data_IF_715253262834
#
_entry.id   IF_715253262834
#
_cell.length_a   1.000
_cell.length_b   1.000
_cell.length_c   1.000
_cell.angle_alpha   90.00
_cell.angle_beta   90.00
_cell.angle_gamma   90.00
#
_symmetry.space_group_name_H-M   'P 1'
#
loop_
_entity.id
_entity.type
_entity.pdbx_description
1 polymer ?
#
# COMPACT_ATOMS: atom_id res chain seq x y z
N UNK A 1 22.56 12.26 8.83
CA UNK A 1 22.82 12.24 7.28
C UNK A 1 22.36 10.59 6.78
N UNK A 2 22.41 10.02 7.65
CA UNK A 2 21.12 8.72 6.53
C UNK A 2 20.36 8.10 7.32
N UNK A 3 19.46 8.73 8.59
CA UNK A 3 18.51 8.12 9.55
C UNK A 3 17.04 7.72 8.53
N UNK A 4 16.88 8.58 7.61
CA UNK A 4 15.82 9.01 6.53
C UNK A 4 15.66 7.33 5.62
N UNK A 5 17.52 7.54 5.12
CA UNK A 5 17.27 6.06 4.56
C UNK A 5 17.43 4.63 5.16
N UNK A 6 17.70 4.83 6.18
CA UNK A 6 17.51 3.43 7.26
C UNK A 6 15.79 3.23 7.17
N UNK A 7 15.06 4.42 7.41
CA UNK A 7 13.71 3.62 7.81
C UNK A 7 13.45 3.28 6.23
N UNK A 8 13.18 3.83 5.16
CA UNK A 8 13.19 3.42 3.63
C UNK A 8 13.94 1.73 3.71
N UNK A 9 15.07 1.56 4.05
CA UNK A 9 15.73 0.02 4.01
C UNK A 9 15.00 -0.40 5.00
N UNK A 10 14.62 -0.53 5.96
CA UNK A 10 13.95 -1.19 7.33
C UNK A 10 12.47 -1.35 6.74
N UNK A 11 11.35 -0.51 6.39
CA UNK A 11 10.27 -0.76 5.53
C UNK A 11 10.57 -2.07 4.18
N UNK A 12 11.24 -1.11 3.58
CA UNK A 12 11.50 -2.15 1.95
C UNK A 12 11.66 -3.65 2.45
N UNK A 13 13.04 -3.77 3.65
CA UNK A 13 13.36 -5.02 3.96
C UNK A 13 12.22 -5.73 4.67
N UNK A 14 11.84 -5.29 5.39
CA UNK A 14 10.60 -5.80 6.67
C UNK A 14 9.73 -6.36 5.81
N UNK A 15 8.76 -5.53 4.69
CA UNK A 15 7.99 -5.44 3.94
C UNK A 15 8.08 -6.91 2.95
N UNK A 16 9.20 -7.00 2.63
CA UNK A 16 10.20 -8.02 1.63
C UNK A 16 10.02 -9.47 2.29
N UNK A 17 10.58 -9.24 3.86
CA UNK A 17 11.19 -10.71 4.13
C UNK A 17 10.12 -11.21 4.60
N UNK A 18 8.71 -10.13 5.28
CA UNK A 18 7.72 -10.57 6.36
C UNK A 18 6.18 -10.61 5.89
N UNK A 19 6.37 -10.39 4.51
CA UNK A 19 4.45 -10.00 3.99
C UNK A 19 4.14 -11.55 3.82
N UNK A 20 2.58 -11.77 3.93
CA UNK A 20 2.03 -13.26 4.23
C UNK A 20 1.29 -12.72 3.26
N UNK A 21 0.84 -13.96 2.55
CA UNK A 21 -0.01 -14.01 1.22
C UNK A 21 -0.90 -15.25 1.48
N UNK A 22 -2.26 -14.68 1.35
CA UNK A 22 -3.45 -15.77 1.29
C UNK A 22 -3.90 -15.75 -0.27
N UNK A 23 -4.28 -16.91 -1.00
CA UNK A 23 -4.73 -16.89 -2.19
C UNK A 23 -5.62 -18.05 -1.68
N UNK A 24 -7.26 -17.51 -2.29
CA UNK A 24 -8.06 -19.00 -1.45
C UNK A 24 -9.33 -18.84 -2.50
N UNK A 25 -10.51 -19.89 -2.52
CA UNK A 25 -11.66 -19.62 -3.18
C UNK A 25 -12.65 -19.48 -1.67
N UNK A 26 -13.40 -18.31 -1.82
CA UNK A 26 -14.70 -17.55 -0.72
C UNK A 26 -15.35 -17.77 -1.29
N UNK A 27 -16.61 -18.39 -0.87
CA UNK A 27 -17.98 -18.18 -0.67
C UNK A 27 -18.62 -16.85 0.23
N UNK A 28 -19.51 -16.15 0.09
CA UNK A 28 -20.27 -15.07 0.68
C UNK A 28 -20.56 -16.09 2.40
N UNK A 29 -20.05 -15.34 3.08
CA UNK A 29 -20.68 -16.50 4.81
C UNK A 29 -18.96 -16.91 5.00
N UNK A 30 -18.33 -17.17 4.49
CA UNK A 30 -16.78 -17.68 4.33
C UNK A 30 -15.71 -16.56 5.06
N UNK A 31 -14.56 -16.93 6.21
CA UNK A 31 -14.00 -16.23 6.53
C UNK A 31 -12.02 -17.00 6.45
N UNK A 32 -11.42 -16.26 6.33
CA UNK A 32 -9.86 -16.90 6.51
C UNK A 32 -9.02 -15.96 7.08
N UNK A 33 -7.93 -16.17 7.99
CA UNK A 33 -7.64 -15.72 8.76
C UNK A 33 -5.61 -15.30 8.06
N UNK A 34 -5.10 -14.22 8.20
CA UNK A 34 -4.10 -13.49 8.04
C UNK A 34 -3.61 -12.70 8.92
N UNK A 35 -2.07 -12.86 9.37
CA UNK A 35 -1.65 -12.03 10.41
C UNK A 35 -2.32 -11.50 11.59
N UNK A 36 -3.05 -12.31 12.17
CA UNK A 36 -4.03 -11.83 13.23
C UNK A 36 -5.21 -11.31 12.83
N UNK A 37 -5.43 -10.82 11.81
CA UNK A 37 -6.98 -10.69 11.05
C UNK A 37 -7.59 -11.67 10.78
N UNK A 38 -9.01 -11.84 11.29
CA UNK A 38 -9.67 -12.48 10.18
C UNK A 38 -10.61 -11.89 9.48
N UNK A 39 -11.24 -12.19 8.45
CA UNK A 39 -11.48 -11.80 6.62
C UNK A 39 -12.57 -12.62 6.42
N UNK A 40 -13.94 -11.59 6.77
CA UNK A 40 -15.36 -12.62 6.39
C UNK A 40 -15.82 -11.87 4.80
N UNK A 41 -15.87 -12.62 4.11
CA UNK A 41 -16.32 -12.43 2.71
C UNK A 41 -17.90 -12.45 3.12
N UNK A 42 -18.58 -11.29 3.07
CA UNK A 42 -19.94 -11.29 3.44
C UNK A 42 -21.30 -11.55 1.83
N UNK A 43 -21.01 -10.61 1.15
CA UNK A 43 -21.78 -10.42 -0.29
C UNK A 43 -20.67 -10.26 -1.24
N UNK A 44 -21.30 -9.92 -2.77
CA UNK A 44 -20.66 -9.82 -3.76
C UNK A 44 -22.23 -9.20 -4.40
N UNK A 45 -22.12 -8.13 -4.74
CA UNK A 45 -23.10 -7.14 -5.75
C UNK A 45 -22.52 -6.98 -6.60
N UNK A 46 -23.61 -6.51 -8.02
CA UNK A 46 -23.21 -5.92 -9.02
C UNK A 46 -23.73 -3.84 -8.73
N UNK A 47 -22.42 -3.48 -8.89
CA UNK A 47 -22.60 -1.96 -8.44
C UNK A 47 -22.67 -0.89 -9.52
N UNK A 48 -23.54 0.23 -10.46
CA UNK A 48 -22.91 0.86 -11.62
C UNK A 48 -22.34 1.73 -10.97
N UNK A 49 -21.27 1.91 -11.44
CA UNK A 49 -20.55 3.36 -11.78
C UNK A 49 -20.92 4.22 -12.47
N UNK A 50 -20.13 5.35 -12.50
CA UNK A 50 -20.29 6.47 -13.51
C UNK A 50 -20.03 6.21 -14.82
N UNK A 51 -18.80 5.40 -15.69
CA UNK A 51 -19.10 4.37 -16.91
C UNK A 51 -18.61 3.65 -17.17
N UNK A 52 -18.78 2.57 -15.65
CA UNK A 52 -18.72 1.03 -15.64
C UNK A 52 -19.86 0.21 -14.83
N UNK A 53 -19.28 -1.13 -14.94
CA UNK A 53 -20.22 -1.64 -13.80
C UNK A 53 -19.58 -2.05 -12.83
N UNK A 54 -19.34 -2.59 -11.81
CA UNK A 54 -18.06 -3.03 -10.84
C UNK A 54 -19.24 -4.41 -10.05
N UNK A 55 -18.29 -5.54 -9.87
CA UNK A 55 -18.64 -6.66 -9.41
C UNK A 55 -17.47 -6.07 -7.81
N UNK A 56 -18.58 -5.97 -6.83
CA UNK A 56 -17.97 -4.95 -5.31
C UNK A 56 -18.65 -6.53 -4.43
N UNK A 57 -17.14 -6.80 -3.71
CA UNK A 57 -17.22 -7.71 -2.87
C UNK A 57 -16.90 -6.74 -1.69
N UNK A 58 -17.87 -7.35 -0.52
CA UNK A 58 -17.88 -6.97 0.72
C UNK A 58 -17.06 -7.59 2.12
N UNK A 59 -16.09 -7.61 2.17
CA UNK A 59 -15.57 -8.17 3.02
C UNK A 59 -15.43 -7.32 4.58
N UNK A 60 -15.63 -7.99 5.55
CA UNK A 60 -15.09 -7.47 7.60
C UNK A 60 -14.13 -7.87 7.52
N UNK A 61 -13.43 -7.11 7.91
CA UNK A 61 -12.09 -7.18 8.81
C UNK A 61 -11.88 -6.96 10.16
N UNK A 62 -12.14 -8.07 10.92
CA UNK A 62 -11.70 -7.76 12.44
C UNK A 62 -10.85 -7.99 12.81
N UNK A 63 -10.24 -8.00 14.33
CA UNK A 63 -8.79 -8.49 15.17
C UNK A 63 -9.45 -8.46 16.29
N UNK A 64 -9.29 -10.05 17.01
CA UNK A 64 -9.36 -10.62 18.02
C UNK A 64 -10.68 -10.47 18.39
N UNK A 65 -11.98 -10.49 17.44
CA UNK A 65 -13.07 -10.10 17.57
C UNK A 65 -13.67 -8.72 17.36
N UNK A 66 -12.70 -8.09 17.63
CA UNK A 66 -13.43 -6.62 17.26
C UNK A 66 -13.34 -6.49 16.10
N UNK A 67 -14.23 -5.30 15.40
CA UNK A 67 -14.08 -5.00 13.99
C UNK A 67 -13.01 -3.98 14.00
N UNK A 68 -12.22 -4.32 12.71
CA UNK A 68 -10.94 -3.11 12.21
C UNK A 68 -11.73 -2.16 11.02
N UNK A 69 -12.10 -2.69 10.12
CA UNK A 69 -12.60 -1.97 8.97
C UNK A 69 -13.61 -3.00 7.82
N UNK A 70 -13.83 -2.44 6.81
CA UNK A 70 -14.66 -3.37 5.80
C UNK A 70 -13.79 -2.38 4.45
N UNK A 71 -13.60 -3.90 3.51
CA UNK A 71 -12.80 -3.72 2.51
C UNK A 71 -13.54 -3.63 1.58
N UNK A 72 -13.85 -3.30 0.09
CA UNK A 72 -14.66 -3.41 -0.59
C UNK A 72 -13.84 -3.25 -1.85
N UNK A 73 -13.15 -4.35 -2.38
CA UNK A 73 -12.48 -4.69 -4.06
C UNK A 73 -13.35 -4.96 -5.03
N UNK A 74 -13.00 -4.30 -6.08
CA UNK A 74 -13.80 -4.50 -7.07
C UNK A 74 -13.08 -5.17 -8.39
N UNK A 75 -14.07 -6.01 -9.18
CA UNK A 75 -13.78 -5.81 -10.83
C UNK A 75 -14.82 -4.57 -11.37
N UNK A 76 -14.40 -3.52 -12.46
CA UNK A 76 -14.50 -2.82 -12.95
C UNK A 76 -14.63 -3.31 -14.40
N UNK A 77 -15.84 -3.00 -15.29
CA UNK A 77 -16.32 -3.60 -16.88
C UNK A 77 -16.63 -1.99 -17.66
N UNK A 78 -15.49 -1.81 -18.29
CA UNK A 78 -16.23 -0.58 -18.49
C UNK A 78 -16.61 -1.03 -20.43
N UNK A 79 -17.67 -0.67 -20.77
CA UNK A 79 -18.36 -0.57 -22.43
C UNK A 79 -17.42 0.31 -23.17
N UNK A 80 -16.81 0.99 -23.15
CA UNK A 80 -16.04 2.17 -24.37
C UNK A 80 -14.97 2.97 -23.67
N UNK A 81 -13.99 2.47 -24.11
CA UNK A 81 -13.78 1.05 -24.58
C UNK A 81 -14.12 0.00 -23.97
N UNK A 82 -13.99 -1.53 -24.27
CA UNK A 82 -14.30 -2.46 -23.59
C UNK A 82 -13.18 -3.01 -22.71
N UNK A 83 -13.25 -2.44 -21.68
CA UNK A 83 -11.88 -2.58 -20.81
C UNK A 83 -12.60 -3.64 -19.28
N UNK A 84 -11.79 -4.34 -19.03
CA UNK A 84 -11.87 -5.21 -17.73
C UNK A 84 -10.49 -4.54 -16.97
N UNK A 85 -10.86 -3.55 -15.11
CA UNK A 85 -9.93 -3.57 -14.36
C UNK A 85 -10.41 -3.90 -13.00
N UNK A 86 -9.36 -4.22 -12.43
CA UNK A 86 -9.68 -4.64 -10.50
C UNK A 86 -9.08 -3.39 -9.83
N UNK A 87 -9.96 -3.10 -8.98
CA UNK A 87 -9.91 -2.06 -7.77
C UNK A 87 -9.71 -3.11 -6.62
N UNK A 88 -7.98 -3.02 -6.19
CA UNK A 88 -7.70 -3.26 -4.62
C UNK A 88 -8.70 -2.50 -3.94
N UNK A 89 -8.73 -3.22 -2.84
CA UNK A 89 -9.43 -2.52 -1.40
C UNK A 89 -7.86 -2.35 -0.56
N UNK A 90 -7.51 -1.55 -0.24
CA UNK A 90 -6.35 -1.65 0.78
C UNK A 90 -6.61 -0.45 2.07
N UNK A 91 -5.92 -1.28 3.25
CA UNK A 91 -6.31 -0.81 5.25
C UNK A 91 -4.99 -0.95 5.04
N UNK A 92 -4.55 0.65 5.34
CA UNK A 92 -3.01 0.92 5.58
C UNK A 92 -3.35 0.76 7.54
N UNK A 93 -2.28 0.92 8.23
CA UNK A 93 -2.32 0.89 9.33
C UNK A 93 -0.99 1.54 9.64
N UNK A 94 -0.28 1.80 10.80
CA UNK A 94 0.74 2.42 10.59
C UNK A 94 1.82 1.38 11.03
N UNK A 95 1.62 0.43 10.97
CA UNK A 95 2.51 -1.13 10.98
C UNK A 95 2.60 -1.78 9.88
N UNK A 96 1.58 -1.72 9.16
CA UNK A 96 1.09 -2.94 7.84
C UNK A 96 0.15 -2.01 7.31
N UNK A 97 -0.04 -2.70 5.58
CA UNK A 97 -0.79 -2.47 4.82
C UNK A 97 -1.37 -4.20 4.77
N UNK A 98 -2.66 -3.84 4.93
CA UNK A 98 -3.67 -4.78 4.35
C UNK A 98 -4.35 -4.82 2.97
N UNK A 99 -3.86 -5.40 1.89
CA UNK A 99 -4.47 -5.48 0.79
C UNK A 99 -5.16 -6.48 0.14
N UNK A 100 -6.58 -6.69 -0.47
CA UNK A 100 -7.60 -7.50 -0.70
C UNK A 100 -7.50 -7.09 -2.11
N UNK A 101 -7.69 -8.10 -3.29
CA UNK A 101 -8.12 -8.39 -4.56
C UNK A 101 -9.27 -9.81 -4.80
N UNK A 102 -10.05 -9.14 -5.41
CA UNK A 102 -11.19 -9.98 -5.98
C UNK A 102 -11.09 -10.46 -7.52
N UNK A 103 -10.81 -12.12 -7.50
CA UNK A 103 -10.30 -12.18 -8.86
C UNK A 103 -12.14 -12.94 -9.88
N UNK A 104 -11.72 -13.89 -10.53
CA UNK A 104 -13.18 -14.72 -11.33
C UNK A 104 -13.59 -15.45 -10.32
N UNK A 105 -15.04 -15.35 -10.66
CA UNK A 105 -15.86 -16.46 -9.64
C UNK A 105 -15.39 -18.34 -10.49
N UNK A 106 -15.06 -18.77 -9.88
CA UNK A 106 -14.36 -20.23 -9.94
C UNK A 106 -15.93 -21.13 -9.77
N UNK A 107 -16.32 -21.55 -10.61
CA UNK A 107 -17.56 -22.45 -10.13
C UNK A 107 -16.51 -24.17 -10.63
N UNK A 108 -16.82 -25.26 -9.50
CA UNK A 108 -16.59 -26.78 -9.64
C UNK A 108 -17.07 -27.41 -10.37
N UNK A 109 -16.07 -27.67 -10.90
CA UNK A 109 -16.21 -28.85 -12.14
C UNK A 109 -16.95 -30.37 -10.88
N UNK A 110 -18.07 -30.90 -12.25
CA UNK A 110 -18.36 -32.10 -11.30
C UNK A 110 -17.37 -33.20 -10.56
N UNK A 111 -17.46 -33.01 -9.35
CA UNK A 111 -17.33 -33.73 -8.21
C UNK A 111 -15.63 -33.42 -7.63
N UNK A 112 -14.94 -31.97 -8.15
CA UNK A 112 -14.19 -31.36 -7.68
C UNK A 112 -13.91 -30.39 -7.39
N UNK A 113 -13.89 -29.45 -6.51
CA UNK A 113 -13.72 -28.26 -6.28
C UNK A 113 -14.71 -27.11 -5.52
N UNK A 114 -14.50 -26.09 -5.24
CA UNK A 114 -15.35 -25.08 -4.60
C UNK A 114 -15.77 -23.92 -5.64
N UNK A 115 -17.75 -23.83 -4.90
CA UNK A 115 -17.59 -22.53 -6.13
C UNK A 115 -17.77 -21.41 -5.58
N UNK A 116 -16.78 -20.18 -5.75
CA UNK A 116 -17.08 -18.94 -4.94
C UNK A 116 -16.06 -18.03 -5.80
N UNK A 117 -15.24 -16.96 -5.10
CA UNK A 117 -14.71 -15.88 -5.74
C UNK A 117 -13.09 -16.25 -5.78
N UNK A 118 -11.85 -16.12 -6.45
CA UNK A 118 -10.71 -16.09 -6.04
C UNK A 118 -10.55 -14.77 -5.11
N UNK A 119 -10.06 -14.75 -4.06
CA UNK A 119 -9.70 -13.68 -3.39
C UNK A 119 -8.04 -13.88 -2.97
N UNK A 120 -7.10 -12.39 -3.29
CA UNK A 120 -6.22 -12.64 -2.90
C UNK A 120 -5.87 -11.67 -1.87
N UNK A 121 -5.41 -11.92 -0.82
CA UNK A 121 -5.28 -11.27 0.74
C UNK A 121 -3.72 -11.13 1.01
N UNK A 122 -2.98 -9.76 1.13
CA UNK A 122 -1.73 -9.62 1.43
C UNK A 122 -1.10 -8.73 2.63
N UNK A 123 -0.53 -8.76 3.59
CA UNK A 123 -0.63 -8.07 4.13
C UNK A 123 0.94 -8.26 4.24
N UNK A 124 1.25 -6.61 4.19
CA UNK A 124 3.09 -6.15 4.10
C UNK A 124 2.93 -4.93 5.29
N UNK A 125 3.74 -5.48 6.35
CA UNK A 125 4.29 -4.77 6.99
C UNK A 125 5.42 -4.03 6.56
N UNK A 126 5.45 -2.90 7.24
CA UNK A 126 6.00 -1.38 8.01
C UNK A 126 6.23 -1.03 5.78
N UNK A 127 5.40 -1.23 5.03
CA UNK A 127 5.40 -0.52 3.83
C UNK A 127 5.02 1.06 4.05
N UNK A 128 4.24 1.37 5.19
CA UNK A 128 3.72 2.68 5.66
C UNK A 128 5.55 3.88 5.83
N UNK A 129 6.76 2.67 6.64
CA UNK A 129 7.67 3.61 7.09
C UNK A 129 8.70 3.76 5.43
N UNK A 130 8.28 2.96 4.06
CA UNK A 130 8.63 4.02 3.11
C UNK A 130 8.29 4.91 2.91
N UNK A 131 7.17 5.41 3.23
CA UNK A 131 6.45 6.85 2.93
C UNK A 131 7.24 7.79 3.86
N UNK A 132 7.29 7.27 5.11
CA UNK A 132 7.61 7.78 6.45
C UNK A 132 9.06 8.23 5.75
N UNK A 133 9.86 7.37 5.66
CA UNK A 133 11.64 7.85 5.29
C UNK A 133 11.68 8.34 4.43
N UNK A 134 10.94 8.14 2.96
CA UNK A 134 10.99 9.29 1.65
C UNK A 134 10.15 10.92 2.55
N UNK A 135 9.37 11.02 3.37
CA UNK A 135 8.78 12.21 3.73
C UNK A 135 10.42 13.14 4.19
N UNK A 136 10.48 12.25 5.51
CA UNK A 136 12.14 12.86 5.99
C UNK A 136 13.22 13.65 5.13
N UNK A 137 14.11 12.30 4.31
CA UNK A 137 14.55 12.50 3.19
C UNK A 137 14.32 13.68 2.45
N UNK A 138 13.23 14.33 2.27
CA UNK A 138 12.66 15.36 1.12
C UNK A 138 12.85 16.50 2.38
N UNK A 139 12.03 16.46 3.97
CA UNK A 139 12.38 17.53 4.80
C UNK A 139 13.62 17.79 5.27
N UNK A 140 14.43 17.10 5.50
CA UNK A 140 16.13 16.95 5.29
C UNK A 140 16.38 17.86 4.24
N UNK A 141 16.14 17.32 3.09
CA UNK A 141 16.61 17.71 1.66
C UNK A 141 16.13 19.66 1.56
N UNK A 142 15.03 20.12 2.01
CA UNK A 142 14.28 21.66 2.17
C UNK A 142 15.41 22.00 3.08
N UNK A 143 15.60 21.69 4.33
CA UNK A 143 16.45 22.24 5.72
C UNK A 143 17.78 22.81 4.93
N UNK A 144 18.57 21.75 4.27
CA UNK A 144 19.56 22.16 3.58
C UNK A 144 19.83 23.08 2.97
N UNK A 145 18.74 23.37 1.76
CA UNK A 145 18.78 23.66 0.86
C UNK A 145 18.68 25.31 1.09
N UNK A 146 17.61 25.21 2.37
CA UNK A 146 17.22 26.84 2.82
C UNK A 146 18.09 27.82 4.13
N UNK A 147 18.48 26.80 4.31
CA UNK A 147 19.63 27.64 5.42
C UNK A 147 21.08 27.70 4.83
N UNK A 148 21.50 28.93 4.53
CA UNK A 148 23.03 29.03 4.23
C UNK A 148 24.27 28.58 5.16
N UNK A 149 23.90 28.22 6.74
CA UNK A 149 24.82 27.57 7.33
C UNK A 149 25.26 26.66 7.52
N UNK A 150 23.82 25.81 6.82
CA UNK A 150 23.85 23.76 6.74
C UNK A 150 24.32 23.87 5.12
N UNK A 151 24.28 24.37 4.36
CA UNK A 151 25.05 24.42 2.87
C UNK A 151 26.34 23.42 3.28
N UNK A 152 26.69 22.50 3.41
CA UNK A 152 27.73 21.93 3.07
C UNK A 152 28.00 21.99 1.64
N UNK A 153 29.39 22.66 1.08
CA UNK A 153 29.92 22.64 -0.14
C UNK A 153 29.39 23.99 -1.02
N UNK A 154 29.12 24.56 0.14
CA UNK A 154 28.44 26.40 -0.53
C UNK A 154 30.18 27.51 -0.74
N UNK A 155 30.62 27.38 -1.77
CA UNK A 155 31.72 28.26 -1.77
C UNK A 155 32.08 29.18 -1.35
N UNK A 156 32.99 28.95 -0.35
CA UNK A 156 33.51 30.28 0.59
C UNK A 156 33.83 31.24 -0.76
N UNK A 157 33.28 32.31 -0.71
CA UNK A 157 34.01 33.64 -1.70
C UNK A 157 35.09 33.88 -0.93
N UNK A 158 36.18 33.61 -1.30
CA UNK A 158 37.55 34.02 -1.76
C UNK A 158 37.74 35.39 -0.60
N UNK A 159 38.31 35.44 0.42
CA UNK A 159 38.93 36.70 0.84
C UNK A 159 39.87 37.64 0.40
N UNK A 160 39.53 38.70 -0.24
CA UNK A 160 40.23 39.45 -1.20
C UNK A 160 41.29 39.75 -0.33
N UNK A 161 42.52 39.61 -1.30
CA UNK A 161 43.99 39.73 -0.99
C UNK A 161 44.00 41.73 -0.24
N UNK A 162 44.96 41.59 0.82
CA UNK A 162 45.15 42.72 1.23
C UNK A 162 45.55 43.71 0.66
N UNK A 163 45.09 45.26 0.26
CA UNK A 163 45.47 46.41 -0.23
C UNK A 163 47.03 46.51 -0.05
N UNK A 164 48.06 46.63 -0.71
CA UNK A 164 49.25 46.96 -0.57
C UNK A 164 49.60 48.46 -0.20
N UNK A 165 49.63 49.21 0.76
CA UNK A 165 49.40 50.58 0.49
C UNK A 165 50.53 51.09 -0.36
N UNK A 166 50.54 52.24 -1.00
CA UNK A 166 51.81 52.56 -2.07
C UNK A 166 52.72 53.49 -1.19
N UNK A 167 54.30 53.61 -1.48
CA UNK A 167 54.75 54.27 -0.93
C UNK A 167 55.43 55.62 -0.86
#
# INVERSE_FOLDING_TARGET
AHGALGIVVLGITASSAWQTERILIMAPGESTEIAGYTITFEKMARVPGANYMADRATLVVTRGGKPVTTLYPEKRRFSDPPQVTTEAAIHTTLLADLYVVIGDRQTAAEGKGKTGWTVRIYHNPLVPWIWIGALIMVLGGLISLTDRRHRVGAPRTARAPPQASPA
#
